data_IF_599410226269
#
_entry.id   IF_599410226269
#
_cell.length_a   1.000
_cell.length_b   1.000
_cell.length_c   1.000
_cell.angle_alpha   90.00
_cell.angle_beta   90.00
_cell.angle_gamma   90.00
#
_symmetry.space_group_name_H-M   'P 1'
#
loop_
_entity.id
_entity.type
_entity.pdbx_description
1 polymer ?
#
# COMPACT_ATOMS: atom_id res chain seq x y z
N UNK A 1 -3.38 -9.90 -26.12
CA UNK A 1 -4.48 -9.18 -26.03
C UNK A 1 -4.89 -9.75 -24.36
N UNK A 2 -3.77 -9.08 -23.45
CA UNK A 2 -4.10 -8.85 -22.16
C UNK A 2 -3.78 -7.57 -21.47
N UNK A 3 -4.89 -6.70 -21.38
CA UNK A 3 -5.14 -5.54 -20.45
C UNK A 3 -6.03 -5.53 -20.08
N UNK A 4 -7.01 -6.14 -18.45
CA UNK A 4 -7.19 -6.17 -17.84
C UNK A 4 -6.84 -5.00 -16.55
N UNK A 5 -6.68 -3.40 -16.62
CA UNK A 5 -6.09 -3.26 -15.58
C UNK A 5 -7.09 -2.92 -14.68
N UNK A 6 -7.36 -3.74 -13.82
CA UNK A 6 -8.83 -3.43 -12.57
C UNK A 6 -8.19 -1.76 -11.60
N UNK A 7 -9.10 -1.38 -12.29
CA UNK A 7 -8.48 -0.07 -11.06
C UNK A 7 -10.10 0.34 -10.04
N UNK A 8 -9.50 0.12 -9.01
CA UNK A 8 -10.66 -0.16 -7.68
C UNK A 8 -10.61 1.85 -6.86
N UNK A 9 -11.06 2.47 -7.49
CA UNK A 9 -11.55 4.05 -6.96
C UNK A 9 -12.22 3.90 -5.82
N UNK A 10 -12.05 3.96 -4.41
CA UNK A 10 -13.14 3.72 -3.21
C UNK A 10 -13.19 4.99 -2.81
N UNK A 11 -14.33 5.67 -3.77
CA UNK A 11 -15.50 6.62 -3.65
C UNK A 11 -16.86 6.26 -3.06
N UNK A 12 -17.02 5.97 -2.02
CA UNK A 12 -18.45 5.86 -1.17
C UNK A 12 -19.62 4.87 -2.08
N UNK A 13 -19.45 3.68 -1.71
CA UNK A 13 -20.39 2.89 -2.13
C UNK A 13 -19.59 1.16 -1.90
N UNK A 14 -20.79 0.85 -0.82
CA UNK A 14 -20.62 -0.45 -0.46
C UNK A 14 -20.41 -1.48 -1.71
N UNK A 15 -19.57 -2.65 -2.32
CA UNK A 15 -19.43 -3.47 -2.68
C UNK A 15 -18.22 -4.31 -2.16
N UNK A 16 -18.57 -5.58 -1.90
CA UNK A 16 -17.94 -7.38 -2.10
C UNK A 16 -17.63 -7.47 -3.31
N UNK A 17 -16.41 -7.02 -3.84
CA UNK A 17 -15.91 -6.49 -5.18
C UNK A 17 -15.58 -8.02 -5.33
N UNK A 18 -15.99 -9.06 -5.28
CA UNK A 18 -15.59 -10.92 -5.68
C UNK A 18 -15.96 -10.41 -7.09
N UNK A 19 -14.58 -10.31 -7.66
CA UNK A 19 -14.21 -10.49 -9.13
C UNK A 19 -14.43 -12.51 -9.45
N UNK A 20 -15.61 -12.37 -10.11
CA UNK A 20 -15.99 -14.02 -10.46
C UNK A 20 -16.89 -13.64 -11.86
N UNK A 21 -16.86 -13.99 -13.07
CA UNK A 21 -17.33 -14.19 -14.50
C UNK A 21 -18.31 -15.19 -13.84
N UNK A 22 -19.35 -14.37 -14.15
CA UNK A 22 -20.79 -15.16 -15.01
C UNK A 22 -21.68 -14.23 -15.52
N UNK A 23 -21.59 -14.77 -16.77
CA UNK A 23 -22.97 -14.02 -17.83
C UNK A 23 -24.81 -14.37 -17.34
N UNK A 24 -25.43 -13.97 -16.72
CA UNK A 24 -26.68 -14.22 -17.07
C UNK A 24 -27.76 -13.68 -16.31
N UNK A 25 -29.02 -12.97 -16.79
CA UNK A 25 -30.29 -12.58 -15.96
C UNK A 25 -30.62 -11.35 -16.07
N UNK A 26 -31.78 -11.25 -16.52
CA UNK A 26 -32.88 -9.81 -16.81
C UNK A 26 -33.24 -9.05 -16.09
N UNK A 27 -34.06 -7.89 -16.13
CA UNK A 27 -35.38 -7.83 -15.85
C UNK A 27 -35.63 -6.16 -15.36
N UNK A 28 -36.74 -5.68 -15.79
CA UNK A 28 -36.65 -3.82 -15.46
C UNK A 28 -38.11 -3.93 -14.52
N UNK A 29 -37.91 -2.99 -13.90
CA UNK A 29 -39.04 -2.52 -13.48
C UNK A 29 -38.99 -0.77 -12.89
N UNK A 30 -40.18 -0.39 -13.03
CA UNK A 30 -40.03 1.51 -12.92
C UNK A 30 -41.37 1.53 -11.66
N UNK A 31 -40.59 2.17 -10.51
CA UNK A 31 -41.48 2.63 -9.30
C UNK A 31 -40.50 3.69 -9.15
N UNK A 32 -41.87 4.80 -8.99
CA UNK A 32 -41.38 6.12 -8.43
C UNK A 32 -41.50 5.87 -6.88
N UNK A 33 -40.45 6.17 -5.87
CA UNK A 33 -40.59 6.32 -4.69
C UNK A 33 -39.81 7.59 -4.19
N UNK A 34 -40.67 8.37 -3.49
CA UNK A 34 -40.23 9.75 -3.19
C UNK A 34 -39.60 9.37 -1.47
N UNK A 35 -38.14 10.32 -1.97
CA UNK A 35 -37.19 9.67 -0.75
C UNK A 35 -37.57 11.07 0.19
N UNK A 36 -38.21 11.49 1.36
CA UNK A 36 -38.15 12.13 2.29
C UNK A 36 -36.43 12.07 2.61
N UNK A 37 -36.20 13.18 2.35
CA UNK A 37 -34.85 13.26 3.13
C UNK A 37 -34.24 13.10 4.22
N UNK A 38 -34.33 11.91 4.83
CA UNK A 38 -33.60 11.18 6.34
C UNK A 38 -32.38 11.39 6.32
N UNK A 39 -32.11 12.24 7.12
CA UNK A 39 -30.92 13.23 7.79
C UNK A 39 -30.29 12.30 8.30
N UNK A 40 -29.63 10.74 8.01
CA UNK A 40 -28.97 9.94 8.71
C UNK A 40 -27.37 9.81 8.90
N UNK A 41 -26.88 9.90 10.65
CA UNK A 41 -26.04 10.72 11.18
C UNK A 41 -24.45 9.90 10.53
N UNK A 42 -23.41 10.49 10.58
CA UNK A 42 -21.97 10.75 9.51
C UNK A 42 -21.67 9.32 9.58
N UNK A 43 -20.96 8.89 8.39
CA UNK A 43 -19.64 8.46 8.50
C UNK A 43 -19.65 7.06 8.73
N UNK A 44 -19.87 5.71 8.46
CA UNK A 44 -19.58 4.44 8.35
C UNK A 44 -18.15 3.69 7.69
N UNK A 45 -17.37 4.56 7.50
CA UNK A 45 -15.47 4.02 6.82
C UNK A 45 -15.91 2.66 7.10
N UNK A 46 -16.17 1.64 6.54
CA UNK A 46 -16.07 0.46 6.36
C UNK A 46 -14.51 0.02 5.78
N UNK A 47 -13.68 -0.79 6.63
CA UNK A 47 -12.43 -1.34 5.92
C UNK A 47 -12.68 -2.41 4.86
N UNK A 48 -11.59 -1.93 3.52
CA UNK A 48 -11.48 -2.82 2.50
C UNK A 48 -10.66 -4.09 2.90
N UNK A 49 -10.85 -5.42 2.51
CA UNK A 49 -9.78 -6.36 1.70
C UNK A 49 -9.87 -6.67 0.54
N UNK A 50 -8.98 -6.33 -0.26
CA UNK A 50 -8.90 -7.17 -1.28
C UNK A 50 -7.95 -8.26 -1.80
N UNK A 51 -7.81 -9.60 -2.32
CA UNK A 51 -6.80 -10.21 -3.07
C UNK A 51 -7.02 -10.45 -4.39
N UNK A 52 -5.76 -10.30 -4.92
CA UNK A 52 -5.38 -10.28 -6.62
C UNK A 52 -4.29 -11.49 -6.75
N UNK A 53 -4.64 -11.85 -7.76
CA UNK A 53 -3.72 -13.22 -8.12
C UNK A 53 -3.95 -13.17 -10.13
N UNK A 54 -2.32 -13.08 -10.76
CA UNK A 54 -2.15 -13.41 -12.13
C UNK A 54 -2.71 -11.57 -12.86
N UNK A 55 -3.14 -10.66 -12.38
CA UNK A 55 -3.61 -9.55 -12.40
C UNK A 55 -3.15 -8.28 -12.06
N UNK A 56 -2.32 -7.10 -13.23
CA UNK A 56 -1.64 -6.09 -11.97
C UNK A 56 -3.25 -4.66 -11.58
N UNK A 57 -3.32 -4.01 -10.26
CA UNK A 57 -3.84 -3.67 -9.54
C UNK A 57 -3.29 -2.23 -9.82
N UNK A 58 -4.55 -1.30 -9.87
CA UNK A 58 -4.39 -0.12 -9.44
C UNK A 58 -4.97 0.45 -8.26
N UNK A 59 -4.79 1.14 -6.97
CA UNK A 59 -5.63 1.55 -6.37
C UNK A 59 -5.73 3.22 -5.73
N UNK A 60 -6.65 3.76 -5.79
CA UNK A 60 -7.14 4.92 -4.84
C UNK A 60 -7.71 4.63 -3.76
N UNK A 61 -7.07 5.20 -2.18
CA UNK A 61 -7.90 4.95 -1.56
C UNK A 61 -7.53 6.23 -0.61
N UNK A 62 -8.87 6.73 -0.28
CA UNK A 62 -9.33 7.75 0.94
C UNK A 62 -10.09 7.69 1.85
N UNK A 63 -9.61 8.48 3.06
CA UNK A 63 -10.48 8.26 4.30
C UNK A 63 -10.77 6.52 4.78
N UNK A 64 -10.63 5.68 4.27
CA UNK A 64 -11.23 4.52 4.47
C UNK A 64 -9.46 3.05 4.93
N UNK A 65 -9.48 2.44 5.74
CA UNK A 65 -8.54 2.00 6.08
C UNK A 65 -8.39 0.29 4.89
N UNK A 66 -7.49 0.06 4.21
CA UNK A 66 -7.11 -0.96 3.23
C UNK A 66 -6.18 -2.00 3.86
N UNK A 67 -6.73 -3.50 3.10
CA UNK A 67 -5.68 -4.44 3.86
C UNK A 67 -5.65 -5.48 1.85
N UNK A 68 -4.97 -5.89 1.85
CA UNK A 68 -4.47 -6.07 0.29
C UNK A 68 -3.52 -7.29 0.26
N UNK A 69 -3.94 -8.31 -0.15
CA UNK A 69 -3.11 -9.54 -0.61
C UNK A 69 -2.67 -9.81 -2.16
N UNK A 70 -1.54 -9.90 -2.28
CA UNK A 70 -1.34 -9.94 -4.10
C UNK A 70 -0.12 -11.52 -4.02
N UNK A 71 -0.41 -11.72 -4.80
CA UNK A 71 0.31 -13.25 -5.62
C UNK A 71 0.23 -12.74 -7.13
N UNK A 72 1.47 -12.37 -7.52
CA UNK A 72 1.82 -12.85 -8.87
C UNK A 72 1.82 -11.94 -10.07
N UNK A 73 1.48 -10.37 -8.91
CA UNK A 73 0.30 -9.26 -9.68
C UNK A 73 1.21 -8.07 -9.75
N UNK A 74 1.64 -7.20 -10.33
CA UNK A 74 1.88 -5.95 -10.43
C UNK A 74 1.47 -4.55 -9.41
N UNK A 75 1.10 -4.10 -8.50
CA UNK A 75 0.57 -3.51 -7.40
C UNK A 75 0.59 -1.94 -7.75
N UNK A 76 0.20 -0.89 -8.04
CA UNK A 76 0.25 0.28 -7.73
C UNK A 76 -0.98 1.13 -6.48
N UNK A 77 -0.28 1.64 -5.48
CA UNK A 77 -1.13 2.19 -4.49
C UNK A 77 -1.17 3.68 -4.36
N UNK A 78 -2.31 4.39 -4.40
CA UNK A 78 -2.49 5.77 -3.66
C UNK A 78 -3.18 6.04 -2.64
N UNK A 79 -2.81 6.34 -0.89
CA UNK A 79 -3.50 6.33 -0.28
C UNK A 79 -3.28 8.02 0.15
N UNK A 80 -5.03 8.71 0.67
CA UNK A 80 -4.65 9.97 1.24
C UNK A 80 -5.49 9.35 2.76
N UNK A 81 -5.06 9.97 3.52
CA UNK A 81 -5.61 10.07 5.04
C UNK A 81 -5.90 8.32 5.20
N UNK A 82 -5.39 7.27 5.41
CA UNK A 82 -6.33 5.62 5.27
C UNK A 82 -5.14 5.38 5.85
N UNK A 83 -5.47 4.00 6.89
CA UNK A 83 -4.64 2.97 6.83
C UNK A 83 -4.24 1.98 5.88
N UNK A 84 -3.41 1.38 5.59
CA UNK A 84 -3.14 0.62 4.58
C UNK A 84 -1.99 -0.51 5.15
N UNK A 85 -2.35 -1.57 4.81
CA UNK A 85 -1.74 -2.88 4.84
C UNK A 85 -1.26 -3.67 3.53
N UNK A 86 -0.70 -4.05 3.22
CA UNK A 86 0.01 -5.01 2.25
C UNK A 86 0.66 -5.84 2.49
N UNK A 87 0.31 -7.32 2.21
CA UNK A 87 1.06 -8.47 1.52
C UNK A 87 1.34 -8.78 0.31
N UNK A 88 2.60 -9.00 -0.13
CA UNK A 88 3.10 -9.04 -1.64
C UNK A 88 4.02 -9.88 -1.30
N UNK A 89 3.61 -10.91 -2.64
CA UNK A 89 4.29 -12.31 -2.86
C UNK A 89 4.76 -12.20 -4.78
N UNK A 90 6.01 -12.17 -4.83
CA UNK A 90 6.38 -12.54 -5.86
C UNK A 90 5.71 -11.30 -6.82
N UNK A 91 5.95 -10.08 -7.02
CA UNK A 91 5.02 -9.32 -7.20
C UNK A 91 5.50 -7.75 -6.82
N UNK A 92 5.96 -6.64 -7.99
CA UNK A 92 6.53 -5.33 -8.07
C UNK A 92 5.47 -4.73 -7.39
N UNK A 93 5.72 -3.74 -6.32
CA UNK A 93 4.99 -3.41 -5.24
C UNK A 93 5.15 -1.46 -5.59
N UNK A 94 4.46 -0.74 -5.80
CA UNK A 94 4.66 0.89 -6.00
C UNK A 94 3.62 1.21 -4.61
N UNK A 95 4.03 2.23 -3.92
CA UNK A 95 3.17 2.75 -2.78
C UNK A 95 3.18 4.38 -2.67
N UNK A 96 2.30 5.27 -3.16
CA UNK A 96 2.65 6.59 -2.53
C UNK A 96 1.47 6.96 -1.64
N UNK A 97 2.16 7.43 -0.14
CA UNK A 97 0.91 7.56 0.63
C UNK A 97 1.27 9.07 1.48
N UNK A 98 -0.03 9.59 1.76
CA UNK A 98 0.31 11.04 2.74
C UNK A 98 -0.34 11.08 3.64
N UNK A 99 -0.46 10.91 4.53
CA UNK A 99 -0.91 11.30 6.05
C UNK A 99 -1.57 10.18 6.49
N UNK A 100 -1.32 8.93 6.72
CA UNK A 100 -1.65 7.60 6.68
C UNK A 100 -0.59 6.81 7.04
N UNK A 101 -0.44 5.80 8.02
CA UNK A 101 0.66 4.77 8.48
C UNK A 101 0.40 3.81 7.67
N UNK A 102 1.42 2.90 6.96
CA UNK A 102 1.35 2.11 6.01
C UNK A 102 2.46 0.90 6.89
N UNK A 103 1.85 0.03 6.32
CA UNK A 103 2.74 -1.63 6.89
C UNK A 103 2.79 -2.36 5.95
N UNK A 104 3.95 -2.75 5.49
CA UNK A 104 4.18 -3.80 3.96
C UNK A 104 5.13 -4.99 4.21
N UNK A 105 4.61 -6.25 3.80
CA UNK A 105 5.59 -7.56 4.30
C UNK A 105 5.65 -8.03 2.46
N UNK A 106 6.75 -8.08 2.38
CA UNK A 106 6.94 -8.72 0.57
C UNK A 106 8.37 -9.76 1.19
N UNK A 107 7.77 -10.78 -0.07
CA UNK A 107 8.77 -11.54 -0.33
C UNK A 107 9.40 -11.30 -2.07
N UNK A 108 10.17 -11.82 -2.25
CA UNK A 108 11.03 -11.98 -3.34
C UNK A 108 10.04 -10.75 -4.70
N UNK A 109 9.97 -9.48 -4.25
CA UNK A 109 9.50 -8.86 -5.18
C UNK A 109 10.12 -7.39 -5.28
N UNK A 110 10.63 -6.66 -5.88
CA UNK A 110 11.14 -5.20 -5.53
C UNK A 110 10.22 -4.32 -4.96
N UNK A 111 10.26 -3.18 -4.26
CA UNK A 111 9.31 -2.32 -3.70
C UNK A 111 9.90 -0.96 -3.46
N UNK A 112 9.13 -0.07 -4.50
CA UNK A 112 9.16 1.52 -3.92
C UNK A 112 7.84 2.27 -3.35
N UNK A 113 8.37 3.05 -2.27
CA UNK A 113 7.47 3.41 -1.33
C UNK A 113 7.95 4.62 -1.20
N UNK A 114 6.81 5.96 -1.91
CA UNK A 114 6.76 7.93 -1.18
C UNK A 114 6.46 7.61 0.01
N UNK A 115 6.43 8.13 1.08
CA UNK A 115 6.12 8.54 2.42
C UNK A 115 5.90 9.99 2.76
N UNK A 116 4.97 10.78 2.72
CA UNK A 116 4.93 12.08 3.49
C UNK A 116 4.27 12.10 4.86
N UNK A 117 4.06 12.55 6.23
CA UNK A 117 3.76 12.57 7.32
C UNK A 117 2.99 11.43 7.60
N UNK A 118 3.48 10.63 7.54
CA UNK A 118 3.03 9.04 8.04
C UNK A 118 3.97 7.89 8.15
N UNK A 119 3.59 7.08 9.76
CA UNK A 119 4.85 6.32 9.48
C UNK A 119 4.69 5.06 8.85
N UNK A 120 5.98 4.38 8.58
CA UNK A 120 6.25 3.34 7.45
C UNK A 120 6.71 2.21 8.11
N UNK A 121 6.24 1.33 8.17
CA UNK A 121 6.73 -0.41 8.26
C UNK A 121 6.54 -1.03 7.64
N UNK A 122 8.12 -1.50 7.12
CA UNK A 122 8.12 -2.42 5.90
C UNK A 122 8.80 -3.73 6.50
N UNK A 123 8.80 -4.78 6.15
CA UNK A 123 9.23 -5.99 5.78
C UNK A 123 10.19 -6.78 4.23
N UNK A 124 11.02 -6.87 4.29
CA UNK A 124 11.37 -7.51 2.97
C UNK A 124 11.81 -8.56 3.09
N UNK A 125 11.67 -9.51 2.21
CA UNK A 125 12.51 -10.97 2.23
C UNK A 125 13.07 -10.72 0.77
N UNK A 126 14.31 -11.25 0.16
CA UNK A 126 14.71 -11.17 -1.05
C UNK A 126 14.33 -10.81 -1.91
N UNK A 127 14.35 -9.00 -1.71
CA UNK A 127 14.02 -8.01 -2.29
C UNK A 127 14.72 -6.92 -2.64
N UNK A 128 15.14 -6.08 -3.81
CA UNK A 128 15.15 -4.70 -3.41
C UNK A 128 14.24 -3.82 -3.04
N UNK A 129 14.63 -2.89 -2.03
CA UNK A 129 14.00 -1.40 -1.35
C UNK A 129 14.51 -0.38 -1.99
N UNK A 130 13.47 0.64 -2.77
CA UNK A 130 13.80 1.88 -2.29
C UNK A 130 12.32 2.73 -2.11
N UNK A 131 12.63 3.49 -0.80
CA UNK A 131 12.17 4.27 -0.06
C UNK A 131 12.63 6.17 0.00
N UNK A 132 11.31 6.81 -0.20
CA UNK A 132 11.26 8.49 0.19
C UNK A 132 10.48 8.60 1.37
N UNK A 133 10.97 9.41 2.13
CA UNK A 133 10.62 9.61 3.54
C UNK A 133 10.47 10.94 3.64
N UNK A 134 9.39 11.87 4.04
CA UNK A 134 9.54 12.96 4.83
C UNK A 134 8.60 13.17 5.90
N UNK A 135 9.05 13.74 6.92
CA UNK A 135 8.31 14.07 7.98
C UNK A 135 7.61 12.85 8.33
N UNK A 136 8.73 11.52 8.58
CA UNK A 136 8.08 10.32 9.32
C UNK A 136 8.99 9.54 9.68
N UNK A 137 8.92 9.06 10.78
CA UNK A 137 8.88 8.11 11.36
C UNK A 137 9.23 6.53 10.31
N UNK A 138 10.59 6.07 10.24
CA UNK A 138 10.73 4.97 8.68
C UNK A 138 11.19 3.40 10.06
N UNK A 139 10.66 2.54 9.86
CA UNK A 139 11.07 1.39 10.44
C UNK A 139 11.18 -0.08 9.44
N UNK A 140 12.27 -0.91 9.08
CA UNK A 140 12.47 -1.73 7.87
C UNK A 140 13.48 -3.12 8.30
N UNK A 141 13.54 -3.54 8.43
CA UNK A 141 13.39 -5.47 7.94
C UNK A 141 13.98 -5.71 6.99
N UNK A 142 15.05 -5.77 6.17
CA UNK A 142 15.41 -6.39 5.75
C UNK A 142 16.56 -7.66 5.46
N UNK A 143 15.96 -9.03 4.51
CA UNK A 143 17.02 -10.20 4.57
C UNK A 143 17.29 -10.23 3.14
N UNK A 144 18.33 -9.89 2.78
CA UNK A 144 19.30 -10.68 1.89
C UNK A 144 18.54 -10.17 0.47
N UNK A 145 18.98 -8.70 0.98
CA UNK A 145 18.33 -7.65 -0.03
C UNK A 145 18.91 -5.94 -0.23
N UNK A 146 19.51 -5.33 -1.35
CA UNK A 146 19.68 -4.02 -1.17
C UNK A 146 18.52 -2.85 -0.77
N UNK A 147 18.86 -2.63 0.18
CA UNK A 147 17.98 -0.48 0.25
C UNK A 147 18.80 0.21 0.08
N UNK A 148 17.65 1.40 -0.06
CA UNK A 148 18.37 2.52 -0.78
C UNK A 148 17.22 3.68 0.37
N UNK A 149 17.53 4.34 0.92
CA UNK A 149 16.55 5.47 1.66
C UNK A 149 16.79 6.89 1.33
N UNK A 150 15.68 7.29 1.28
CA UNK A 150 16.16 8.79 1.29
C UNK A 150 15.02 9.67 2.23
N UNK A 151 15.43 10.33 3.48
CA UNK A 151 14.90 10.79 4.48
C UNK A 151 15.13 11.90 4.46
N UNK A 152 13.83 13.12 5.04
CA UNK A 152 14.11 14.27 5.69
C UNK A 152 12.93 14.01 6.73
N UNK A 153 13.78 15.07 7.85
CA UNK A 153 13.06 15.75 8.91
C UNK A 153 12.54 14.31 9.65
N UNK A 154 13.24 12.83 9.52
CA UNK A 154 12.03 11.70 10.15
C UNK A 154 13.34 10.89 10.86
N UNK A 155 13.09 9.71 12.34
CA UNK A 155 13.83 8.86 12.43
C UNK A 155 13.88 7.61 11.53
N UNK A 156 14.82 7.27 11.87
CA UNK A 156 15.29 5.89 10.87
C UNK A 156 15.48 4.66 11.84
N UNK A 157 14.93 3.57 11.73
CA UNK A 157 15.56 2.26 12.12
C UNK A 157 15.29 0.76 11.17
N UNK A 158 16.96 0.42 10.99
CA UNK A 158 16.84 -0.62 10.39
C UNK A 158 17.41 -1.84 10.96
N UNK A 159 17.04 -3.30 10.38
CA UNK A 159 18.02 -4.18 10.65
C UNK A 159 18.28 -4.86 9.58
N UNK A 160 19.63 -5.15 9.16
CA UNK A 160 19.86 -5.56 7.67
C UNK A 160 21.42 -6.45 7.85
N UNK A 161 20.92 -7.38 8.70
CA UNK A 161 22.03 -8.94 8.90
C UNK A 161 22.94 -9.19 7.75
N UNK A 162 22.56 -9.22 6.35
CA UNK A 162 23.17 -8.95 5.09
C UNK A 162 22.95 -9.02 3.85
N UNK A 163 22.97 -7.20 3.75
CA UNK A 163 22.81 -6.54 2.71
C UNK A 163 23.34 -5.58 2.40
N UNK A 164 23.88 -4.94 1.17
CA UNK A 164 24.03 -3.43 1.03
C UNK A 164 22.92 -2.29 1.60
N UNK A 165 23.61 -1.50 1.89
CA UNK A 165 22.86 -0.43 2.27
C UNK A 165 23.08 1.15 2.15
N UNK A 166 21.84 1.99 1.30
CA UNK A 166 22.27 3.42 0.89
C UNK A 166 21.51 4.30 1.88
N UNK A 167 21.93 5.31 2.47
CA UNK A 167 20.75 6.38 2.75
C UNK A 167 21.52 7.93 2.84
N UNK A 168 20.44 8.60 2.33
CA UNK A 168 20.42 9.72 1.86
C UNK A 168 19.89 10.42 3.20
N UNK A 169 20.27 11.31 4.20
CA UNK A 169 19.55 12.17 5.14
C UNK A 169 19.62 13.40 5.21
N UNK A 170 18.84 14.25 5.52
CA UNK A 170 18.25 15.49 5.86
C UNK A 170 18.16 15.75 6.93
N UNK A 171 18.96 16.77 7.98
CA UNK A 171 17.87 16.61 9.47
C UNK A 171 16.87 15.69 9.94
N UNK A 172 17.57 14.24 10.26
CA UNK A 172 16.93 13.11 10.22
C UNK A 172 17.69 12.55 11.08
N UNK A 173 17.82 11.33 11.90
CA UNK A 173 18.29 10.75 13.09
C UNK A 173 18.54 8.82 12.25
N UNK A 174 19.55 8.16 12.42
CA UNK A 174 19.55 7.00 12.14
C UNK A 174 19.62 5.64 13.21
N UNK A 175 19.50 5.00 13.57
CA UNK A 175 19.59 4.16 14.47
C UNK A 175 19.54 2.91 13.77
N UNK A 176 20.78 2.01 13.00
CA UNK A 176 21.20 0.45 12.69
C UNK A 176 21.15 -0.28 13.93
N UNK A 177 20.56 -1.16 13.71
CA UNK A 177 21.03 -2.86 14.55
C UNK A 177 21.58 -3.65 13.45
N UNK A 178 22.86 -3.61 13.43
CA UNK A 178 23.69 -4.65 12.23
C UNK A 178 23.29 -4.43 10.83
N UNK A 179 24.49 -4.18 9.87
CA UNK A 179 24.42 -3.67 8.59
C UNK A 179 26.36 -3.22 7.90
N UNK A 180 26.70 -3.48 7.37
CA UNK A 180 27.83 -3.23 6.33
C UNK A 180 27.93 -1.82 5.76
N UNK A 181 27.87 -0.83 6.36
CA UNK A 181 28.13 0.67 5.67
C UNK A 181 28.48 0.39 4.49
N UNK A 182 28.33 0.99 3.37
CA UNK A 182 29.02 1.45 1.90
C UNK A 182 28.51 3.20 1.79
N UNK A 183 29.73 3.78 2.18
CA UNK A 183 29.58 5.41 1.80
C UNK A 183 29.50 5.89 -0.05
#
# INVERSE_FOLDING_TARGET
>A
MFACISQVSSYLAESTLSVSQDPDVIGADKGEHTITEHWLPEEALSPLTTHVSQSPLTTHVSQSPLTTHISQSPLTTHIFQSPLTTHISQSPLTTHVSQSPLTTHVSQSPLTTHVSQSPLTTHVSQSPLTTHVSQSPLTTHVSQSPLTTHISQSPLTTHIPQSPLTIGMKNSECTEKVGYFIM
#
